data_IF_551454431354
#
_entry.id   IF_551454431354
#
_cell.length_a   1.000
_cell.length_b   1.000
_cell.length_c   1.000
_cell.angle_alpha   90.00
_cell.angle_beta   90.00
_cell.angle_gamma   90.00
#
_symmetry.space_group_name_H-M   'P 1'
#
loop_
_entity.id
_entity.type
_entity.pdbx_description
1 polymer ?
#
# COMPACT_ATOMS: atom_id res chain seq x y z
N UNK A 1 9.45 67.26 28.69
CA UNK A 1 10.74 66.21 28.45
C UNK A 1 9.98 65.07 27.59
N UNK A 2 10.23 64.79 26.27
CA UNK A 2 9.25 64.16 25.56
C UNK A 2 10.80 62.80 25.46
N UNK A 3 10.99 61.34 25.84
CA UNK A 3 11.80 60.79 25.69
C UNK A 3 11.01 59.92 24.20
N UNK A 4 11.42 59.65 23.05
CA UNK A 4 11.00 58.84 21.77
C UNK A 4 11.72 57.33 21.64
N UNK A 5 11.38 56.57 22.21
CA UNK A 5 11.98 55.32 21.73
C UNK A 5 11.61 55.04 20.12
N UNK A 6 12.39 54.44 19.38
CA UNK A 6 11.93 53.57 18.53
C UNK A 6 12.14 52.44 18.56
N UNK A 7 10.38 52.04 18.26
CA UNK A 7 10.13 50.32 18.12
C UNK A 7 10.91 50.19 17.00
N UNK A 8 11.97 48.87 17.24
CA UNK A 8 12.17 48.14 15.96
C UNK A 8 11.15 47.13 15.58
N UNK A 9 11.31 47.06 14.42
CA UNK A 9 9.99 46.41 13.63
C UNK A 9 11.08 45.28 12.87
N UNK A 10 11.44 44.21 13.63
CA UNK A 10 11.96 42.56 13.17
C UNK A 10 10.62 42.24 12.16
N UNK A 11 11.05 42.38 10.49
CA UNK A 11 10.45 41.62 9.58
C UNK A 11 10.07 40.47 10.26
N UNK A 12 8.84 39.25 9.87
CA UNK A 12 8.32 38.24 9.86
C UNK A 12 9.45 37.53 8.83
N UNK A 13 10.73 37.18 8.79
CA UNK A 13 11.15 36.27 8.10
C UNK A 13 10.36 34.83 7.62
N UNK A 14 9.20 35.22 6.49
CA UNK A 14 8.22 33.83 6.25
C UNK A 14 9.21 32.74 5.66
N UNK A 15 10.28 31.91 6.48
CA UNK A 15 10.02 30.67 6.05
C UNK A 15 9.41 29.68 5.07
N UNK A 16 9.23 30.10 4.03
CA UNK A 16 8.43 29.10 3.38
C UNK A 16 8.92 27.26 3.46
N UNK A 17 8.04 26.93 3.68
CA UNK A 17 8.76 25.44 4.01
C UNK A 17 8.33 25.09 2.78
N UNK A 18 9.20 24.28 1.82
CA UNK A 18 8.63 23.36 0.72
C UNK A 18 7.80 23.22 0.50
N UNK A 19 6.50 23.05 0.10
CA UNK A 19 5.02 22.27 0.60
C UNK A 19 5.72 21.63 -1.30
N UNK A 20 6.27 20.65 -0.63
CA UNK A 20 6.32 19.33 -1.77
C UNK A 20 5.40 17.96 -1.51
N UNK A 21 3.94 18.59 -0.91
CA UNK A 21 3.32 17.52 -0.93
C UNK A 21 2.70 17.32 -1.96
N UNK A 22 3.41 15.59 -2.74
CA UNK A 22 2.97 15.15 -3.86
C UNK A 22 1.32 15.32 -3.99
N UNK A 23 0.82 16.03 -4.90
CA UNK A 23 -0.71 15.52 -5.51
C UNK A 23 -0.95 14.42 -5.25
N UNK A 24 -2.20 13.40 -4.78
CA UNK A 24 -3.02 12.62 -4.15
C UNK A 24 -2.71 11.41 -5.78
N UNK A 25 -3.09 12.07 -6.92
CA UNK A 25 -2.61 11.00 -8.49
C UNK A 25 -0.83 11.00 -8.34
N UNK A 26 -0.13 11.77 -7.60
CA UNK A 26 1.15 11.70 -7.41
C UNK A 26 1.79 10.60 -6.44
N UNK A 27 1.14 10.91 -5.83
CA UNK A 27 1.53 9.76 -4.37
C UNK A 27 0.96 8.12 -5.05
N UNK A 28 -0.48 8.28 -5.57
CA UNK A 28 -0.64 6.74 -5.94
C UNK A 28 0.23 5.94 -7.03
N UNK A 29 0.47 6.95 -7.69
CA UNK A 29 1.71 6.45 -8.81
C UNK A 29 2.84 6.39 -8.21
N UNK A 30 3.58 7.19 -7.31
CA UNK A 30 4.86 6.79 -6.54
C UNK A 30 4.93 5.30 -5.53
N UNK A 31 3.83 5.35 -4.99
CA UNK A 31 3.12 4.03 -4.66
C UNK A 31 3.19 2.77 -5.48
N UNK A 32 2.60 2.60 -6.16
CA UNK A 32 2.77 2.28 -7.52
C UNK A 32 4.18 1.81 -8.18
N UNK A 33 4.93 2.60 -7.87
CA UNK A 33 6.06 2.39 -8.96
C UNK A 33 6.89 1.66 -8.11
N UNK A 34 7.05 2.07 -6.46
CA UNK A 34 7.51 1.32 -5.20
C UNK A 34 7.07 0.23 -5.41
N UNK A 35 6.22 -0.37 -5.05
CA UNK A 35 5.57 -1.90 -5.38
C UNK A 35 5.73 -2.44 -6.97
N UNK A 36 6.20 -1.85 -8.19
CA UNK A 36 6.75 -2.70 -9.12
C UNK A 36 8.68 -3.11 -8.93
N UNK A 37 9.14 -2.11 -8.02
CA UNK A 37 10.48 -1.85 -7.95
C UNK A 37 10.67 -3.52 -6.30
N UNK A 38 9.51 -3.56 -6.03
CA UNK A 38 9.60 -4.35 -4.96
C UNK A 38 9.36 -6.06 -5.58
N UNK A 39 8.35 -5.72 -6.60
CA UNK A 39 8.04 -7.17 -6.78
C UNK A 39 9.20 -8.44 -7.14
N UNK A 40 10.08 -7.56 -7.97
CA UNK A 40 11.54 -8.68 -8.36
C UNK A 40 12.39 -9.61 -6.85
N UNK A 41 12.48 -8.99 -5.99
CA UNK A 41 12.50 -9.42 -4.84
C UNK A 41 11.07 -10.71 -4.00
N UNK A 42 10.00 -10.29 -4.55
CA UNK A 42 8.95 -11.44 -4.08
C UNK A 42 8.91 -12.38 -4.63
N UNK A 43 9.01 -12.52 -6.24
CA UNK A 43 9.47 -13.29 -7.00
C UNK A 43 10.40 -14.54 -6.98
N UNK A 44 11.26 -13.42 -6.40
CA UNK A 44 12.63 -14.64 -6.20
C UNK A 44 12.34 -14.83 -4.87
N UNK A 45 11.14 -14.91 -4.10
CA UNK A 45 11.29 -15.51 -2.68
C UNK A 45 12.41 -14.92 -1.19
N UNK A 46 12.63 -13.74 -1.76
CA UNK A 46 12.93 -13.07 -1.12
C UNK A 46 12.47 -11.89 0.20
N UNK A 47 12.93 -12.11 1.15
CA UNK A 47 12.20 -11.26 2.22
C UNK A 47 12.88 -9.55 2.01
N UNK A 48 12.05 -9.03 1.82
CA UNK A 48 11.51 -7.46 1.30
C UNK A 48 11.86 -6.63 2.89
N UNK A 49 13.45 -6.12 3.33
CA UNK A 49 14.39 -5.73 4.47
C UNK A 49 13.89 -3.76 4.50
N UNK A 50 14.08 -3.65 5.94
CA UNK A 50 13.83 -2.23 5.88
C UNK A 50 14.59 -1.67 4.83
N UNK A 51 15.92 -1.80 4.49
CA UNK A 51 16.46 -1.30 3.89
C UNK A 51 16.18 -0.89 2.17
N UNK A 52 15.86 -2.31 1.85
CA UNK A 52 15.24 -2.02 0.32
C UNK A 52 14.06 -1.85 0.12
N UNK A 53 12.85 -1.87 0.85
CA UNK A 53 11.75 -0.83 1.27
C UNK A 53 12.06 0.59 1.48
N UNK A 54 13.00 0.98 2.21
CA UNK A 54 13.45 2.47 1.89
C UNK A 54 14.05 2.88 0.91
N UNK A 55 14.54 2.24 0.38
CA UNK A 55 15.26 2.71 -0.91
C UNK A 55 14.44 2.53 -2.48
N UNK A 56 13.58 1.64 -2.03
CA UNK A 56 12.29 1.77 -3.27
C UNK A 56 11.28 2.57 -3.22
N UNK A 57 11.04 3.13 -1.83
CA UNK A 57 10.24 4.12 -1.36
C UNK A 57 10.99 5.88 -1.96
N UNK A 58 12.23 5.77 -1.52
CA UNK A 58 12.87 7.53 -1.60
C UNK A 58 13.13 7.22 -3.11
N UNK A 59 13.45 5.97 -3.53
CA UNK A 59 13.58 6.34 -5.43
C UNK A 59 11.85 6.63 -6.35
N UNK A 60 11.16 6.25 -5.66
CA UNK A 60 9.63 5.94 -6.49
C UNK A 60 9.11 7.71 -5.67
N UNK A 61 9.51 7.94 -4.98
CA UNK A 61 8.69 9.52 -3.89
C UNK A 61 9.58 10.80 -4.07
N UNK A 62 10.91 10.41 -4.50
CA UNK A 62 12.25 11.31 -4.91
C UNK A 62 13.23 11.95 -3.26
N UNK A 63 12.37 11.46 -2.75
CA UNK A 63 13.35 11.64 -1.01
C UNK A 63 12.99 10.74 0.15
N UNK A 64 13.71 10.96 1.05
CA UNK A 64 13.61 9.75 2.27
C UNK A 64 12.43 10.49 3.41
N UNK A 65 12.24 9.51 4.20
CA UNK A 65 10.83 9.48 5.21
C UNK A 65 11.52 11.04 5.94
N UNK A 66 12.81 10.80 6.23
CA UNK A 66 13.22 11.92 7.19
C UNK A 66 13.13 13.19 6.50
N UNK A 67 13.10 13.43 5.55
CA UNK A 67 12.89 14.81 4.76
C UNK A 67 11.29 14.86 4.47
N UNK A 68 10.35 14.25 4.71
CA UNK A 68 8.77 14.04 4.90
C UNK A 68 8.32 13.82 3.88
N UNK A 69 9.09 13.25 2.21
CA UNK A 69 8.56 12.66 1.16
C UNK A 69 7.59 11.71 1.18
N UNK A 70 7.83 10.91 2.32
CA UNK A 70 6.75 9.36 2.66
C UNK A 70 6.65 9.15 3.89
N UNK A 71 5.59 8.64 4.20
CA UNK A 71 5.61 7.99 5.73
C UNK A 71 5.82 6.80 5.74
N UNK A 72 5.92 5.64 6.77
CA UNK A 72 5.58 4.09 6.97
C UNK A 72 4.61 3.76 6.24
N UNK A 73 3.02 4.80 6.78
CA UNK A 73 2.07 4.10 6.06
C UNK A 73 2.14 3.83 4.66
N UNK A 74 2.62 5.13 3.72
CA UNK A 74 2.71 4.32 1.97
C UNK A 74 3.69 3.68 1.79
N UNK A 75 4.84 3.08 2.49
CA UNK A 75 5.49 2.12 2.44
C UNK A 75 4.97 0.59 2.61
N UNK A 76 4.01 0.54 3.62
CA UNK A 76 2.89 -0.39 3.92
C UNK A 76 1.84 -0.74 2.97
N UNK A 77 1.45 0.66 2.05
CA UNK A 77 0.56 0.50 0.94
C UNK A 77 1.48 0.23 -0.05
N UNK A 78 2.69 0.07 -0.48
CA UNK A 78 3.47 -0.39 -1.64
C UNK A 78 3.76 -1.36 -1.77
N UNK A 79 3.84 -2.25 -0.24
CA UNK A 79 4.09 -3.92 0.17
C UNK A 79 2.43 -4.04 -0.12
N UNK A 80 1.80 -4.02 0.13
CA UNK A 80 0.53 -4.64 -0.35
C UNK A 80 0.32 -4.62 -1.57
N UNK A 81 0.47 -3.39 -2.55
CA UNK A 81 0.03 -3.39 -3.89
C UNK A 81 1.39 -4.07 -4.11
N UNK A 82 2.43 -4.58 -3.95
CA UNK A 82 3.16 -5.79 -4.82
C UNK A 82 3.01 -7.28 -4.27
N UNK A 83 2.51 -7.23 -2.89
CA UNK A 83 1.69 -8.74 -3.45
C UNK A 83 0.14 -8.57 -4.34
N UNK A 84 -0.28 -7.86 -4.37
CA UNK A 84 -1.06 -7.49 -5.85
C UNK A 84 -0.89 -7.87 -6.71
N UNK A 85 0.33 -7.31 -7.39
CA UNK A 85 1.34 -7.21 -8.61
C UNK A 85 1.73 -8.92 -8.49
N UNK A 86 2.14 -9.41 -7.85
CA UNK A 86 2.58 -10.34 -7.52
C UNK A 86 1.53 -12.10 -7.84
N UNK A 87 0.14 -11.82 -7.08
CA UNK A 87 -0.73 -12.20 -7.64
C UNK A 87 -1.84 -12.00 -8.91
N UNK A 88 -1.57 -11.06 -8.90
CA UNK A 88 -2.39 -10.86 -10.64
C UNK A 88 -1.44 -11.79 -11.94
N UNK A 89 0.02 -11.92 -11.12
CA UNK A 89 1.07 -12.29 -12.57
C UNK A 89 1.20 -14.27 -11.82
N UNK A 90 1.12 -14.50 -11.07
CA UNK A 90 1.63 -15.70 -10.25
C UNK A 90 0.34 -16.87 -9.66
N UNK A 91 -1.02 -15.95 -9.59
CA UNK A 91 -2.04 -16.27 -8.31
C UNK A 91 -2.90 -17.44 -9.21
N UNK A 92 -3.44 -17.05 -10.81
CA UNK A 92 -3.70 -18.25 -11.54
C UNK A 92 -3.23 -19.64 -11.41
N UNK A 93 -1.59 -19.46 -11.81
CA UNK A 93 -0.75 -20.50 -11.68
C UNK A 93 -0.54 -21.26 -9.88
N UNK A 94 -0.50 -20.66 -9.08
CA UNK A 94 -0.39 -21.12 -7.71
C UNK A 94 -1.89 -21.58 -7.27
N UNK A 95 -2.86 -21.47 -8.04
CA UNK A 95 -4.51 -22.03 -7.78
C UNK A 95 -4.51 -23.42 -8.42
N UNK A 96 -4.24 -23.36 -10.10
CA UNK A 96 -4.10 -24.74 -10.82
C UNK A 96 -3.40 -25.48 -10.68
N UNK A 97 -2.13 -24.99 -9.94
CA UNK A 97 -0.57 -26.22 -10.00
C UNK A 97 -0.59 -27.09 -8.71
N UNK A 98 -1.62 -26.29 -7.55
CA UNK A 98 -1.54 -26.79 -6.50
C UNK A 98 -2.45 -28.17 -6.07
N UNK A 99 -1.42 -28.69 -5.22
CA UNK A 99 -1.27 -30.39 -5.12
C UNK A 99 -2.30 -31.29 -3.93
N UNK A 100 -2.40 -29.83 -3.13
CA UNK A 100 -3.58 -29.77 -2.23
C UNK A 100 -4.58 -28.94 -1.72
N UNK A 101 -5.57 -28.79 -1.06
CA UNK A 101 -6.77 -27.59 -0.81
C UNK A 101 -5.80 -26.64 -0.32
N UNK A 102 -4.55 -27.02 0.77
CA UNK A 102 -3.95 -26.35 1.99
C UNK A 102 -2.62 -25.73 0.86
N UNK A 103 -2.04 -26.13 0.08
CA UNK A 103 -0.95 -25.19 -0.50
C UNK A 103 -1.39 -24.10 -1.05
N UNK A 104 -2.47 -23.70 -1.63
CA UNK A 104 -2.56 -22.40 -1.51
C UNK A 104 -2.63 -21.39 -0.53
N UNK A 105 -3.07 -21.71 0.82
CA UNK A 105 -2.96 -21.05 2.09
C UNK A 105 -1.57 -21.18 2.42
N UNK A 106 -0.87 -22.10 1.94
CA UNK A 106 0.62 -22.13 2.67
C UNK A 106 1.68 -21.11 1.73
N UNK A 107 1.09 -21.10 0.31
CA UNK A 107 2.00 -20.07 -0.53
C UNK A 107 1.32 -18.85 0.02
N UNK A 108 -0.29 -18.38 0.36
CA UNK A 108 -0.18 -16.96 0.50
C UNK A 108 0.59 -16.88 2.32
N UNK A 109 0.81 -17.85 3.15
CA UNK A 109 1.39 -17.32 3.83
C UNK A 109 2.96 -17.29 3.84
N UNK A 110 3.16 -17.76 3.11
CA UNK A 110 5.04 -17.42 2.67
C UNK A 110 5.10 -16.18 2.07
N UNK A 111 4.02 -15.64 0.84
CA UNK A 111 4.07 -14.64 0.68
C UNK A 111 4.27 -13.26 1.41
N UNK A 112 3.24 -13.55 2.41
CA UNK A 112 2.56 -12.42 3.51
C UNK A 112 4.48 -12.71 4.29
N UNK A 113 4.97 -13.60 4.75
CA UNK A 113 6.09 -13.59 5.58
C UNK A 113 7.39 -13.05 5.00
N UNK A 114 7.13 -12.52 3.70
CA UNK A 114 8.61 -12.17 2.97
C UNK A 114 8.50 -10.43 2.82
N UNK A 115 7.45 -9.66 3.61
CA UNK A 115 7.35 -8.44 3.65
C UNK A 115 7.15 -7.96 5.24
N UNK A 116 7.77 -6.82 5.86
CA UNK A 116 7.92 -6.00 7.32
C UNK A 116 6.03 -6.12 7.85
N UNK A 117 5.59 -6.68 8.90
CA UNK A 117 4.93 -6.83 9.44
C UNK A 117 4.52 -4.84 9.66
N UNK A 118 2.82 -4.47 9.63
CA UNK A 118 2.80 -2.84 9.58
C UNK A 118 2.64 -2.99 11.47
N UNK A 119 3.39 -2.20 11.54
CA UNK A 119 3.60 -2.39 13.20
C UNK A 119 3.61 -0.47 13.82
N UNK A 120 3.41 0.12 12.20
CA UNK A 120 3.03 1.86 12.98
C UNK A 120 2.00 1.85 12.35
N UNK A 121 1.42 3.46 13.22
CA UNK A 121 0.11 3.55 12.93
C UNK A 121 0.29 5.25 12.64
N UNK A 122 -0.51 5.66 11.35
CA UNK A 122 -0.48 7.27 11.64
C UNK A 122 -1.59 7.48 11.93
N UNK A 123 -1.82 8.98 11.81
CA UNK A 123 -3.16 9.40 12.51
C UNK A 123 -4.06 9.20 11.64
N UNK A 124 -4.14 9.90 10.00
CA UNK A 124 -5.22 8.86 9.47
C UNK A 124 -5.47 7.86 9.50
N UNK A 125 -4.52 6.80 9.30
CA UNK A 125 -4.96 4.93 10.07
C UNK A 125 -5.88 5.41 11.06
N UNK A 126 -5.29 5.84 12.12
CA UNK A 126 -6.23 5.59 13.35
C UNK A 126 -8.02 6.22 12.89
N UNK A 127 -7.58 7.77 12.56
CA UNK A 127 -9.04 8.25 12.07
C UNK A 127 -10.06 7.60 11.75
N UNK A 128 -9.06 6.60 10.42
CA UNK A 128 -10.21 6.51 9.29
C UNK A 128 -10.33 4.78 9.85
N UNK A 129 -9.83 4.18 11.14
CA UNK A 129 -10.02 2.92 10.58
C UNK A 129 -9.07 1.79 9.75
N UNK A 130 -8.36 2.32 9.05
CA UNK A 130 -7.24 1.45 8.46
C UNK A 130 -7.15 0.20 8.85
N UNK A 131 -7.42 -0.43 8.48
CA UNK A 131 -6.74 -1.64 8.56
C UNK A 131 -6.16 -2.63 7.73
N UNK A 132 -5.23 -3.11 7.39
CA UNK A 132 -4.86 -4.34 6.52
C UNK A 132 -5.69 -5.70 6.79
N UNK A 133 -6.50 -5.77 5.68
CA UNK A 133 -6.56 -7.34 5.63
C UNK A 133 -5.54 -8.34 5.01
N UNK A 134 -4.52 -8.64 6.06
CA UNK A 134 -3.09 -9.23 5.33
C UNK A 134 -3.15 -10.55 4.08
N UNK A 135 -2.64 -10.80 3.00
CA UNK A 135 -3.01 -11.92 2.23
C UNK A 135 -3.57 -13.42 2.47
N UNK A 136 -3.14 -14.22 3.47
CA UNK A 136 -3.54 -15.11 4.41
C UNK A 136 -4.97 -15.33 4.44
N UNK A 137 -5.33 -13.82 5.09
CA UNK A 137 -7.05 -13.62 6.38
C UNK A 137 -7.97 -13.26 4.28
N UNK A 138 -7.47 -12.61 3.52
CA UNK A 138 -7.54 -11.78 2.27
C UNK A 138 -8.67 -13.29 1.60
N UNK A 139 -7.52 -14.64 1.23
CA UNK A 139 -7.44 -15.08 0.48
C UNK A 139 -8.41 -16.80 1.20
N UNK A 140 -8.41 -16.56 2.30
CA UNK A 140 -9.51 -17.63 3.18
C UNK A 140 -11.28 -16.82 2.86
N UNK A 141 -11.07 -15.47 3.37
CA UNK A 141 -12.49 -14.89 3.00
C UNK A 141 -12.58 -15.27 1.28
N UNK A 142 -12.11 -14.72 0.76
CA UNK A 142 -11.90 -15.22 -0.93
C UNK A 142 -12.72 -16.66 -1.34
N UNK A 143 -11.63 -17.72 -1.03
CA UNK A 143 -12.14 -19.30 -0.59
C UNK A 143 -13.75 -19.56 0.52
N UNK A 144 -13.69 -18.90 0.97
CA UNK A 144 -15.01 -19.28 2.11
C UNK A 144 -16.78 -19.06 1.38
N UNK A 145 -15.93 -17.54 0.72
CA UNK A 145 -16.98 -16.71 -0.14
C UNK A 145 -17.35 -17.90 -1.20
N UNK A 146 -16.83 -18.46 -1.40
CA UNK A 146 -16.94 -19.74 -2.97
C UNK A 146 -16.88 -19.00 -3.99
N UNK A 147 -16.34 -17.74 -4.62
CA UNK A 147 -16.51 -16.78 -5.35
C UNK A 147 -16.35 -17.18 -7.04
N UNK A 148 -17.36 -17.10 -8.01
CA UNK A 148 -17.04 -17.80 -9.12
C UNK A 148 -17.15 -16.42 -10.25
N UNK A 149 -16.54 -16.67 -11.57
CA UNK A 149 -16.42 -16.23 -12.47
C UNK A 149 -18.10 -15.13 -13.28
N UNK A 150 -19.28 -15.88 -12.25
CA UNK A 150 -20.82 -15.32 -12.37
C UNK A 150 -21.03 -14.60 -11.47
N UNK A 151 -20.32 -13.73 -10.79
CA UNK A 151 -20.57 -13.46 -9.28
C UNK A 151 -20.05 -11.67 -9.91
N UNK A 152 -20.50 -10.89 -9.33
CA UNK A 152 -20.72 -9.51 -8.90
C UNK A 152 -20.24 -9.66 -7.57
N UNK A 153 -19.27 -9.16 -7.14
CA UNK A 153 -18.33 -9.26 -5.80
C UNK A 153 -18.57 -7.52 -5.64
N UNK A 154 -18.87 -6.96 -4.34
CA UNK A 154 -19.18 -5.49 -3.89
C UNK A 154 -17.55 -5.91 -2.75
N UNK A 155 -16.70 -5.07 -2.97
CA UNK A 155 -15.99 -4.86 -1.92
C UNK A 155 -15.99 -4.09 -0.76
N UNK A 156 -16.34 -3.35 0.07
CA UNK A 156 -16.22 -2.21 0.86
C UNK A 156 -15.28 -1.85 1.48
N UNK A 157 -14.98 -0.41 1.22
CA UNK A 157 -13.00 -0.47 1.79
C UNK A 157 -12.07 -1.52 1.16
N UNK A 158 -11.84 -1.41 0.18
CA UNK A 158 -11.39 -2.67 -0.70
C UNK A 158 -9.64 -2.30 -0.65
N UNK A 159 -8.98 -1.16 0.35
CA UNK A 159 -7.61 -0.74 0.65
C UNK A 159 -7.31 -0.37 -0.59
N UNK A 160 -5.67 -1.82 -0.57
CA UNK A 160 -5.17 -1.55 -1.97
C UNK A 160 -5.57 -2.74 -2.74
N UNK A 161 -6.19 -3.85 -2.34
CA UNK A 161 -7.34 -4.23 -3.29
C UNK A 161 -6.54 -6.12 -2.60
N UNK A 162 -6.06 -6.03 -1.92
CA UNK A 162 -5.67 -8.13 -1.59
C UNK A 162 -6.82 -8.67 -1.52
N UNK A 163 -7.77 -8.40 -0.92
CA UNK A 163 -8.93 -9.11 -1.33
C UNK A 163 -9.55 -9.19 -2.51
N UNK A 164 -9.32 -8.05 -3.18
CA UNK A 164 -10.40 -8.13 -4.27
C UNK A 164 -9.67 -8.65 -5.67
N UNK A 165 -8.48 -8.81 -5.26
CA UNK A 165 -7.34 -9.29 -6.48
C UNK A 165 -7.83 -10.78 -6.44
N UNK A 166 -8.42 -11.75 -5.18
CA UNK A 166 -8.89 -12.97 -5.50
C UNK A 166 -10.42 -12.65 -6.29
N UNK A 167 -10.91 -11.90 -6.37
CA UNK A 167 -12.47 -12.17 -7.43
C UNK A 167 -11.68 -11.38 -8.84
N UNK A 168 -11.06 -11.17 -8.71
CA UNK A 168 -10.29 -10.96 -10.61
C UNK A 168 -9.29 -11.90 -10.81
N UNK A 169 -8.81 -12.69 -10.13
CA UNK A 169 -7.91 -14.12 -10.56
C UNK A 169 -9.29 -15.12 -10.74
N UNK A 170 -10.42 -14.95 -10.06
CA UNK A 170 -11.48 -15.80 -10.06
C UNK A 170 -12.44 -15.75 -11.73
N UNK A 171 -12.84 -14.47 -12.27
CA UNK A 171 -12.58 -13.60 -12.99
C UNK A 171 -13.92 -13.01 -12.68
N UNK A 172 -14.49 -12.94 -11.12
CA UNK A 172 -15.49 -11.90 -10.87
C UNK A 172 -15.31 -10.70 -11.22
N UNK A 173 -16.78 -9.81 -11.59
CA UNK A 173 -17.32 -8.44 -12.02
C UNK A 173 -16.88 -8.13 -10.64
N UNK A 174 -16.57 -6.94 -10.41
CA UNK A 174 -15.97 -5.99 -8.94
C UNK A 174 -16.16 -5.54 -9.07
N UNK A 175 -16.69 -4.53 -7.68
CA UNK A 175 -17.46 -3.25 -7.49
C UNK A 175 -16.56 -2.84 -6.26
N UNK A 176 -15.47 -2.38 -6.29
CA UNK A 176 -14.79 -1.20 -5.35
C UNK A 176 -15.00 0.00 -4.51
N UNK A 177 -15.00 0.37 -3.48
CA UNK A 177 -15.14 1.02 -2.79
C UNK A 177 -13.87 1.63 -2.15
N UNK A 178 -12.53 2.59 -1.82
CA UNK A 178 -12.16 3.17 -1.15
C UNK A 178 -12.13 4.45 -0.59
N UNK A 179 -12.17 4.94 0.51
CA UNK A 179 -12.42 6.19 0.59
C UNK A 179 -11.57 7.47 0.59
N UNK A 180 -9.77 6.46 1.25
CA UNK A 180 -8.47 6.88 0.87
C UNK A 180 -8.73 7.14 -0.19
N UNK A 181 -8.60 8.34 -0.99
CA UNK A 181 -8.20 8.83 -2.46
C UNK A 181 -7.19 8.11 -3.24
N UNK A 182 -5.51 8.27 -2.05
CA UNK A 182 -4.71 7.63 -3.11
C UNK A 182 -5.14 5.67 -3.03
N UNK A 183 -5.51 5.53 -1.85
CA UNK A 183 -5.80 3.81 -2.40
C UNK A 183 -7.01 3.83 -3.49
N UNK A 184 -7.82 4.45 -3.47
CA UNK A 184 -9.12 4.82 -4.34
C UNK A 184 -8.37 4.53 -5.59
N UNK A 185 -7.13 5.77 -5.87
CA UNK A 185 -6.03 5.53 -7.46
C UNK A 185 -5.45 4.40 -7.61
N UNK A 186 -5.56 3.02 -6.81
CA UNK A 186 -4.62 2.04 -6.94
C UNK A 186 -5.68 1.29 -7.71
N UNK A 187 -6.89 1.09 -7.24
CA UNK A 187 -7.91 -0.09 -7.89
C UNK A 187 -8.13 0.04 -9.15
#
# INVERSE_FOLDING_TARGET
MNIVMPASVAAPAATTFPTLAPDVGNRAAATLRAAELLLPPLEGGRAISTNVLGAAMSSSFGGTDAEGFWIWKDAYEALEAAQVLFLRRFGPAILSRSTSPEAPLAMMRRIAELVPTHTRRSDESQAMQQLSTPLPLAFVTAHAAAIAASDLVLEPSAGTGLLAVHGEIARASLVLNELAATRADLL
#
